data_IF_693613116768
#
_entry.id   IF_693613116768
#
_cell.length_a   1.000
_cell.length_b   1.000
_cell.length_c   1.000
_cell.angle_alpha   90.00
_cell.angle_beta   90.00
_cell.angle_gamma   90.00
#
_symmetry.space_group_name_H-M   'P 1'
#
loop_
_entity.id
_entity.type
_entity.pdbx_description
1 polymer ?
#
# COMPACT_ATOMS: atom_id res chain seq x y z
N UNK A 1 6.18 -7.16 -0.91
CA UNK A 1 5.00 -6.36 0.07
C UNK A 1 3.40 -6.73 -0.49
N UNK A 2 3.20 -6.20 -1.00
CA UNK A 2 1.83 -5.77 -1.59
C UNK A 2 1.48 -7.07 -2.14
N UNK A 3 2.62 -7.53 -2.86
CA UNK A 3 1.89 -9.59 -3.82
C UNK A 3 1.83 -10.19 -2.68
N UNK A 4 2.80 -10.21 -1.53
CA UNK A 4 2.88 -11.61 -0.73
C UNK A 4 1.83 -11.34 0.38
N UNK A 5 0.87 -10.05 0.90
CA UNK A 5 -0.39 -10.02 1.01
C UNK A 5 -1.54 -10.03 0.36
N UNK A 6 -1.47 -9.56 -1.08
CA UNK A 6 -2.71 -10.39 -1.59
C UNK A 6 -2.94 -11.49 -2.00
N UNK A 7 -1.61 -12.87 -2.06
CA UNK A 7 -1.79 -13.96 -2.35
C UNK A 7 -2.11 -14.65 -0.64
N UNK A 8 -1.62 -13.81 0.33
CA UNK A 8 -1.96 -14.39 1.21
C UNK A 8 -3.75 -14.27 1.32
N UNK A 9 -3.99 -13.02 1.19
CA UNK A 9 -5.63 -12.96 1.02
C UNK A 9 -6.58 -14.06 0.34
N UNK A 10 -5.62 -14.25 -0.82
CA UNK A 10 -6.13 -15.15 -2.01
C UNK A 10 -6.86 -16.53 -0.96
N UNK A 11 -5.60 -17.23 -0.41
CA UNK A 11 -5.72 -18.37 0.13
C UNK A 11 -6.19 -18.47 1.60
N UNK A 12 -6.50 -16.97 1.89
CA UNK A 12 -7.93 -17.04 3.50
C UNK A 12 -9.61 -16.57 2.38
N UNK A 13 -9.43 -16.77 0.99
CA UNK A 13 -10.78 -16.13 0.77
C UNK A 13 -11.11 -14.85 0.76
N UNK A 14 -10.43 -13.66 0.91
CA UNK A 14 -10.78 -12.66 1.53
C UNK A 14 -9.98 -12.00 0.50
N UNK A 15 -11.00 -10.80 -0.10
CA UNK A 15 -10.36 -9.60 -1.01
C UNK A 15 -9.73 -8.39 -0.70
N UNK A 16 -8.49 -8.34 -0.52
CA UNK A 16 -8.06 -6.85 -0.11
C UNK A 16 -8.12 -5.99 -1.17
N UNK A 17 -8.41 -4.49 -0.81
CA UNK A 17 -8.41 -3.11 -1.27
C UNK A 17 -7.26 -3.05 -2.53
N UNK A 18 -7.32 -2.77 -3.94
CA UNK A 18 -5.83 -2.65 -4.81
C UNK A 18 -5.07 -1.60 -3.83
N UNK A 19 -3.71 -1.97 -3.96
CA UNK A 19 -2.68 -1.12 -3.41
C UNK A 19 -2.34 0.03 -3.85
N UNK A 20 -1.46 0.79 -3.26
CA UNK A 20 -1.72 2.58 -4.07
C UNK A 20 -0.95 2.15 -4.82
N UNK A 21 -1.16 2.71 -6.15
CA UNK A 21 0.14 2.55 -6.75
C UNK A 21 1.41 3.76 -7.14
N UNK A 22 2.57 3.29 -7.33
CA UNK A 22 3.63 3.54 -7.26
C UNK A 22 3.59 4.66 -7.91
N UNK A 23 4.20 6.16 -7.38
CA UNK A 23 4.51 7.61 -8.33
C UNK A 23 5.57 7.04 -9.38
N UNK A 24 5.20 7.47 -10.74
CA UNK A 24 6.17 7.73 -11.86
C UNK A 24 7.04 8.77 -12.33
N UNK A 25 6.55 9.69 -11.55
CA UNK A 25 7.49 11.19 -12.18
C UNK A 25 7.74 11.95 -10.03
N UNK A 26 8.90 12.21 -10.06
CA UNK A 26 9.01 13.54 -8.90
C UNK A 26 8.10 14.51 -9.25
N UNK A 27 7.96 15.23 -8.33
CA UNK A 27 7.38 15.99 -8.77
C UNK A 27 8.06 17.79 -8.72
N UNK A 28 9.18 17.68 -8.34
CA UNK A 28 10.32 18.33 -8.63
C UNK A 28 10.08 19.57 -7.70
N UNK A 29 9.50 19.30 -6.52
CA UNK A 29 9.22 20.50 -5.22
C UNK A 29 10.17 20.60 -4.29
N UNK A 30 11.31 19.40 -4.29
CA UNK A 30 11.78 18.74 -3.26
C UNK A 30 11.21 17.74 -2.53
N UNK A 31 11.94 17.08 -1.32
CA UNK A 31 11.37 16.20 -0.34
C UNK A 31 10.38 16.73 0.27
N UNK A 32 10.32 17.48 0.75
CA UNK A 32 9.30 17.99 1.58
C UNK A 32 7.42 18.23 0.87
N UNK A 33 6.94 17.63 1.40
CA UNK A 33 5.47 17.61 0.20
C UNK A 33 5.43 16.70 -0.78
N UNK A 34 6.57 16.11 -0.77
CA UNK A 34 6.65 15.31 -2.63
C UNK A 34 5.52 14.35 -2.69
N UNK A 35 5.45 13.77 -4.12
CA UNK A 35 4.51 12.45 -4.34
C UNK A 35 5.16 11.15 -3.46
N UNK A 36 5.87 11.24 -3.24
CA UNK A 36 6.63 10.09 -2.05
C UNK A 36 6.31 9.68 -0.84
N UNK A 37 6.12 11.24 -0.45
CA UNK A 37 5.03 11.04 1.30
C UNK A 37 4.31 10.56 1.04
N UNK A 38 3.02 10.98 0.39
CA UNK A 38 1.93 10.74 0.08
C UNK A 38 1.65 9.34 -0.07
N UNK A 39 2.60 8.58 -1.09
CA UNK A 39 2.51 7.49 -1.46
C UNK A 39 2.89 6.19 -0.45
N UNK A 40 4.04 6.67 0.09
CA UNK A 40 4.68 6.15 1.68
C UNK A 40 3.57 5.70 2.55
N UNK A 41 2.40 7.02 2.70
CA UNK A 41 1.76 7.28 4.13
C UNK A 41 0.62 6.37 3.21
N UNK A 42 0.34 5.99 1.90
CA UNK A 42 -1.06 5.89 1.94
C UNK A 42 -0.75 4.22 1.56
N UNK A 43 0.92 3.78 1.26
CA UNK A 43 1.04 2.24 1.44
C UNK A 43 1.11 1.61 2.66
N UNK A 44 1.54 2.41 3.69
CA UNK A 44 1.44 1.93 5.09
C UNK A 44 0.40 1.25 5.51
N UNK A 45 -0.59 2.85 5.60
CA UNK A 45 -1.99 2.68 5.49
C UNK A 45 -2.60 1.17 5.37
N UNK A 46 -2.36 1.11 3.97
CA UNK A 46 -3.01 -0.37 3.19
C UNK A 46 -2.35 -1.31 3.55
N UNK A 47 -0.70 -1.35 4.12
CA UNK A 47 -0.47 -2.66 4.81
C UNK A 47 -1.36 -2.90 6.07
N UNK A 48 -1.35 -1.61 6.88
CA UNK A 48 -1.76 -1.59 8.56
C UNK A 48 -3.34 -2.35 8.48
N UNK A 49 -4.02 -2.25 6.96
CA UNK A 49 -5.76 -2.38 7.25
C UNK A 49 -5.43 -3.98 6.56
N UNK A 50 -4.75 -3.99 5.29
CA UNK A 50 -4.11 -5.33 5.12
C UNK A 50 -4.17 -7.07 6.40
N UNK A 51 -2.91 -5.90 7.18
CA UNK A 51 -2.77 -7.42 8.55
C UNK A 51 -3.58 -7.31 9.82
N UNK A 52 -4.55 -6.22 9.94
CA UNK A 52 -5.61 -6.36 10.22
C UNK A 52 -6.65 -7.29 9.60
N UNK A 53 -6.92 -7.31 8.73
CA UNK A 53 -7.92 -7.65 7.85
C UNK A 53 -7.22 -9.61 8.02
N UNK A 54 -5.93 -9.75 7.50
CA UNK A 54 -5.47 -11.31 7.63
C UNK A 54 -5.39 -11.75 8.79
N UNK A 55 -4.81 -11.63 10.05
CA UNK A 55 -5.23 -11.51 11.36
C UNK A 55 -5.94 -11.82 12.25
N UNK A 56 -7.67 -12.21 11.54
CA UNK A 56 -8.31 -12.07 11.99
C UNK A 56 -8.79 -13.82 11.89
#
# INVERSE_FOLDING_TARGET
MFLALQARAADQGVSLRPPPPEPTTCCGRGCNGCVWEGYYAAASYWRDEALLILTD
#
